data_IF_518532705313
#
_entry.id   IF_518532705313
#
_cell.length_a   1.000
_cell.length_b   1.000
_cell.length_c   1.000
_cell.angle_alpha   90.00
_cell.angle_beta   90.00
_cell.angle_gamma   90.00
#
_symmetry.space_group_name_H-M   'P 1'
#
loop_
_entity.id
_entity.type
_entity.pdbx_description
1 polymer ?
#
# COMPACT_ATOMS: atom_id res chain seq x y z
N UNK A 1 -1.04 80.99 -68.26
CA UNK A 1 -1.03 79.68 -68.36
C UNK A 1 -0.98 79.24 -66.37
N UNK A 2 -1.21 78.55 -66.29
CA UNK A 2 -0.96 77.79 -64.68
C UNK A 2 -0.79 76.00 -65.60
N UNK A 3 -0.06 75.91 -64.68
CA UNK A 3 0.42 74.33 -65.17
C UNK A 3 -0.29 73.74 -63.51
N UNK A 4 -1.27 72.93 -63.85
CA UNK A 4 -1.72 72.18 -62.83
C UNK A 4 -0.76 70.58 -63.03
N UNK A 5 0.33 70.87 -61.80
CA UNK A 5 1.21 69.54 -61.43
C UNK A 5 0.35 68.67 -61.00
N UNK A 6 0.33 67.43 -61.67
CA UNK A 6 -0.41 66.42 -61.46
C UNK A 6 0.51 65.72 -60.38
N UNK A 7 0.30 65.13 -59.56
CA UNK A 7 0.45 64.72 -58.55
C UNK A 7 0.87 63.24 -58.75
N UNK A 8 2.33 62.34 -58.96
CA UNK A 8 2.04 61.26 -59.25
C UNK A 8 1.37 60.29 -58.49
N UNK A 9 1.03 58.89 -59.07
CA UNK A 9 0.30 57.97 -58.77
C UNK A 9 1.54 57.35 -57.33
N UNK A 10 2.26 57.35 -57.54
CA UNK A 10 3.17 56.53 -56.36
C UNK A 10 3.13 57.64 -54.80
N UNK A 11 2.76 58.81 -55.00
CA UNK A 11 2.75 60.03 -53.81
C UNK A 11 1.47 59.60 -53.53
N UNK A 12 0.76 59.71 -54.25
CA UNK A 12 -1.14 58.91 -53.89
C UNK A 12 -0.96 57.42 -53.04
N UNK A 13 -0.30 56.64 -53.72
CA UNK A 13 -0.21 55.10 -52.53
C UNK A 13 0.49 55.56 -51.13
N UNK A 14 1.77 55.87 -51.45
CA UNK A 14 1.86 56.49 -50.29
C UNK A 14 1.58 57.33 -48.85
N UNK A 15 0.54 58.30 -49.46
CA UNK A 15 -0.16 58.68 -48.30
C UNK A 15 -1.55 58.02 -48.00
N UNK A 16 -2.10 56.86 -48.59
CA UNK A 16 -2.73 55.87 -48.30
C UNK A 16 -2.16 55.12 -47.49
N UNK A 17 -1.09 54.65 -47.48
CA UNK A 17 -0.64 53.85 -46.33
C UNK A 17 -0.18 54.07 -45.27
N UNK A 18 0.09 55.84 -45.25
CA UNK A 18 0.46 56.12 -44.42
C UNK A 18 -0.98 56.82 -43.47
N UNK A 19 -1.94 56.85 -43.77
CA UNK A 19 -3.29 57.07 -43.57
C UNK A 19 -3.49 55.83 -42.44
N UNK A 20 -3.80 54.43 -43.59
CA UNK A 20 -4.10 53.16 -42.79
C UNK A 20 -2.56 52.76 -41.94
N UNK A 21 -1.53 53.17 -41.79
CA UNK A 21 -0.36 52.92 -40.47
C UNK A 21 -0.79 54.05 -39.21
N UNK A 22 -1.36 55.34 -39.94
CA UNK A 22 -1.80 56.37 -38.61
C UNK A 22 -3.16 55.39 -37.70
N UNK A 23 -4.25 55.08 -39.13
CA UNK A 23 -5.37 54.59 -38.51
C UNK A 23 -5.15 53.15 -37.25
N UNK A 24 -4.04 52.27 -37.83
CA UNK A 24 -3.75 51.16 -37.16
C UNK A 24 -3.02 51.60 -35.72
N UNK A 25 -2.13 52.92 -35.57
CA UNK A 25 -1.35 53.30 -34.35
C UNK A 25 -2.35 53.86 -33.58
N UNK A 26 -3.39 54.58 -34.12
CA UNK A 26 -4.27 54.91 -33.27
C UNK A 26 -5.51 53.74 -32.40
N UNK A 27 -5.30 52.93 -33.11
CA UNK A 27 -6.08 52.04 -32.90
C UNK A 27 -5.32 50.63 -31.57
N UNK A 28 -4.21 50.96 -31.66
CA UNK A 28 -3.14 50.08 -30.78
C UNK A 28 -3.17 51.46 -29.61
N UNK A 29 -2.81 52.51 -29.53
CA UNK A 29 -2.63 53.33 -28.69
C UNK A 29 -3.95 53.49 -28.03
N UNK A 30 -5.22 53.32 -28.51
CA UNK A 30 -6.68 53.07 -27.59
C UNK A 30 -6.52 51.70 -27.14
N UNK A 31 -6.22 51.03 -27.33
CA UNK A 31 -5.98 49.64 -26.97
C UNK A 31 -5.18 49.24 -25.65
N UNK A 32 -3.98 50.20 -25.70
CA UNK A 32 -2.75 50.76 -24.85
C UNK A 32 -3.29 51.39 -23.93
N UNK A 33 -3.85 53.05 -23.87
CA UNK A 33 -5.00 53.38 -23.16
C UNK A 33 -6.04 53.05 -22.48
N UNK A 34 -6.66 52.40 -22.96
CA UNK A 34 -7.56 51.46 -22.39
C UNK A 34 -7.16 51.01 -21.02
N UNK A 35 -7.86 51.25 -19.91
CA UNK A 35 -7.36 51.15 -18.37
C UNK A 35 -7.34 49.59 -18.31
N UNK A 36 -7.73 48.67 -19.27
CA UNK A 36 -7.06 47.43 -19.16
C UNK A 36 -6.68 46.94 -20.36
N UNK A 37 -5.11 46.75 -20.34
CA UNK A 37 -5.14 45.95 -19.20
C UNK A 37 -5.28 45.02 -18.74
N UNK A 38 -6.57 44.40 -20.05
CA UNK A 38 -7.02 43.35 -19.72
C UNK A 38 -7.21 41.81 -19.51
N UNK A 39 -5.56 41.52 -19.19
CA UNK A 39 -5.06 40.15 -19.34
C UNK A 39 -4.46 40.15 -17.97
N UNK A 40 -3.93 41.48 -17.63
CA UNK A 40 -2.47 41.64 -16.59
C UNK A 40 -3.39 41.94 -15.19
N UNK A 41 -4.47 42.42 -15.15
CA UNK A 41 -4.64 42.80 -13.76
C UNK A 41 -5.64 41.64 -13.07
N UNK A 42 -6.25 41.05 -13.95
CA UNK A 42 -7.17 39.40 -13.79
C UNK A 42 -6.11 38.49 -13.54
N UNK A 43 -4.92 38.59 -13.90
CA UNK A 43 -3.61 37.46 -13.47
C UNK A 43 -3.20 37.59 -12.41
N UNK A 44 -2.65 39.42 -12.00
CA UNK A 44 -2.44 38.95 -11.11
C UNK A 44 -3.20 39.02 -9.53
N UNK A 45 -4.65 39.15 -9.82
CA UNK A 45 -5.75 38.09 -8.43
C UNK A 45 -5.46 36.91 -8.17
N UNK A 46 -5.37 36.26 -9.85
CA UNK A 46 -5.83 35.03 -10.09
C UNK A 46 -4.26 34.33 -9.28
N UNK A 47 -3.05 35.33 -9.58
CA UNK A 47 -1.75 34.61 -9.02
C UNK A 47 -1.89 34.64 -7.50
N UNK A 48 -2.70 35.99 -6.65
CA UNK A 48 -2.10 36.09 -5.47
C UNK A 48 -3.25 34.68 -4.73
N UNK A 49 -4.26 34.57 -5.30
CA UNK A 49 -5.25 33.79 -4.89
C UNK A 49 -4.42 32.05 -5.14
N UNK A 50 -4.00 31.80 -6.15
CA UNK A 50 -3.01 30.53 -6.39
C UNK A 50 -2.13 30.56 -5.41
N UNK A 51 -1.20 31.73 -4.82
CA UNK A 51 -0.06 31.43 -3.95
C UNK A 51 -0.95 31.14 -2.48
N UNK A 52 -2.03 31.71 -1.95
CA UNK A 52 -2.78 31.48 -0.86
C UNK A 52 -2.90 29.89 -1.13
N UNK A 53 -3.44 29.65 -1.59
CA UNK A 53 -3.99 28.31 -1.85
C UNK A 53 -2.44 27.22 -1.52
N UNK A 54 -1.69 27.42 -2.74
CA UNK A 54 -0.85 26.78 -2.34
C UNK A 54 0.05 26.83 -1.34
N UNK A 55 0.14 27.31 -0.41
CA UNK A 55 0.28 27.59 1.22
C UNK A 55 -0.56 27.09 2.24
N UNK A 56 -1.65 27.32 1.60
CA UNK A 56 -2.93 26.18 2.76
C UNK A 56 -2.57 24.59 2.83
N UNK A 57 -2.29 24.53 1.06
CA UNK A 57 -2.09 23.36 0.82
C UNK A 57 -0.64 22.32 1.61
N UNK A 58 0.79 23.60 1.37
CA UNK A 58 1.50 22.94 2.17
C UNK A 58 1.27 22.84 3.91
N UNK A 59 0.51 23.48 4.50
CA UNK A 59 0.38 23.43 5.47
C UNK A 59 -0.45 22.61 5.93
N UNK A 60 -1.57 22.04 5.14
CA UNK A 60 -2.21 20.91 5.40
C UNK A 60 -1.51 20.01 5.18
N UNK A 61 -0.68 19.53 3.94
CA UNK A 61 0.16 18.67 4.05
C UNK A 61 1.25 18.22 5.04
N UNK A 62 1.95 18.93 5.99
CA UNK A 62 2.39 19.42 6.95
C UNK A 62 1.42 18.51 8.34
N UNK A 63 0.40 19.05 8.20
CA UNK A 63 0.07 18.65 9.67
C UNK A 63 -0.46 16.97 9.34
N UNK A 64 -0.18 16.43 8.25
CA UNK A 64 -1.60 15.59 7.77
C UNK A 64 -0.05 14.48 7.88
N UNK A 65 1.29 15.12 7.46
CA UNK A 65 2.75 14.34 7.63
C UNK A 65 3.01 14.41 9.15
N UNK A 66 2.60 15.54 10.49
CA UNK A 66 2.64 14.77 11.51
C UNK A 66 1.93 14.08 12.19
N UNK A 67 0.61 14.22 11.45
CA UNK A 67 -0.21 13.01 12.25
C UNK A 67 0.18 11.48 12.15
N UNK A 68 0.50 11.10 11.04
CA UNK A 68 0.76 10.25 10.51
C UNK A 68 2.00 9.71 11.20
N UNK A 69 3.29 10.54 11.61
CA UNK A 69 4.34 10.04 12.10
C UNK A 69 3.73 9.83 13.68
N UNK A 70 2.90 11.12 14.19
CA UNK A 70 2.70 9.97 15.71
C UNK A 70 2.25 9.03 15.49
N UNK A 71 0.92 8.54 14.57
CA UNK A 71 0.37 7.55 14.48
C UNK A 71 1.64 6.09 14.79
N UNK A 72 2.07 6.04 13.11
CA UNK A 72 3.42 5.98 13.29
C UNK A 72 4.76 5.25 14.43
N UNK A 73 4.77 6.60 15.55
CA UNK A 73 5.26 6.15 16.55
C UNK A 73 4.44 5.40 17.64
N UNK A 74 3.11 5.46 17.25
CA UNK A 74 2.20 4.55 18.66
C UNK A 74 2.18 3.08 17.76
N UNK A 75 2.47 2.75 16.81
CA UNK A 75 2.40 2.02 16.07
C UNK A 75 3.73 0.67 16.14
N UNK A 76 4.99 1.49 16.26
CA UNK A 76 6.44 1.22 16.58
C UNK A 76 6.37 0.68 18.09
N UNK A 77 5.91 1.73 19.24
CA UNK A 77 5.75 1.54 20.93
C UNK A 77 5.22 0.47 20.77
N UNK A 78 4.41 -0.19 20.31
CA UNK A 78 3.05 -1.60 20.27
C UNK A 78 3.48 -2.65 19.93
N UNK A 79 4.79 -2.27 18.80
CA UNK A 79 5.60 -3.47 18.12
C UNK A 79 6.71 -3.78 19.19
N UNK A 80 7.27 -2.66 19.77
CA UNK A 80 8.41 -3.10 20.30
C UNK A 80 7.87 -3.27 21.99
N UNK A 81 6.70 -3.36 22.50
CA UNK A 81 6.45 -3.54 23.53
C UNK A 81 5.82 -5.32 23.08
N UNK A 82 5.36 -6.08 21.91
CA UNK A 82 5.16 -7.44 21.86
C UNK A 82 6.64 -7.77 21.20
N UNK A 83 7.47 -7.25 20.51
CA UNK A 83 9.06 -7.89 20.90
C UNK A 83 8.96 -8.29 21.57
N UNK A 84 8.98 -7.57 22.90
CA UNK A 84 9.75 -7.51 24.28
C UNK A 84 8.91 -8.64 25.04
N UNK A 85 7.86 -9.37 24.84
CA UNK A 85 6.71 -10.19 25.07
C UNK A 85 7.14 -11.12 25.21
N UNK A 86 7.63 -11.29 23.32
CA UNK A 86 8.09 -12.71 22.67
C UNK A 86 9.18 -12.76 23.39
N UNK A 87 10.71 -11.83 23.72
CA UNK A 87 11.83 -12.45 24.19
C UNK A 87 11.42 -12.95 25.91
N UNK A 88 10.65 -12.35 26.44
CA UNK A 88 10.39 -12.94 27.69
C UNK A 88 9.49 -14.44 27.51
N UNK A 89 8.82 -14.22 26.77
CA UNK A 89 8.27 -15.54 26.58
C UNK A 89 9.29 -16.58 25.97
N UNK A 90 10.09 -16.77 25.73
CA UNK A 90 11.29 -17.34 24.75
C UNK A 90 12.34 -17.75 26.01
N UNK A 91 12.72 -16.43 26.68
CA UNK A 91 13.52 -17.01 27.85
C UNK A 91 12.67 -18.05 29.20
N UNK A 92 11.59 -17.86 29.04
CA UNK A 92 10.81 -18.53 29.94
C UNK A 92 10.62 -19.81 29.60
N UNK A 93 10.33 -20.05 28.39
CA UNK A 93 10.56 -20.91 27.50
C UNK A 93 12.08 -21.83 27.29
N UNK A 94 12.78 -21.44 27.11
CA UNK A 94 14.32 -21.80 27.16
C UNK A 94 14.67 -22.53 28.71
N UNK A 95 14.05 -21.54 29.54
CA UNK A 95 15.04 -22.06 31.15
C UNK A 95 13.75 -23.50 31.46
N UNK A 96 12.19 -23.64 31.16
CA UNK A 96 11.60 -24.60 31.48
C UNK A 96 12.00 -25.85 30.65
N UNK A 97 12.19 -25.63 29.31
CA UNK A 97 13.24 -26.72 28.45
C UNK A 97 14.55 -27.21 29.74
N UNK A 98 15.25 -26.19 29.56
CA UNK A 98 16.99 -26.14 30.72
C UNK A 98 16.35 -27.29 31.60
N UNK A 99 15.06 -26.95 32.55
CA UNK A 99 14.45 -27.39 33.92
C UNK A 99 14.48 -28.86 33.98
N UNK A 100 14.01 -29.19 32.71
CA UNK A 100 13.47 -30.59 32.62
C UNK A 100 14.30 -31.23 31.77
N UNK A 101 15.70 -30.75 30.98
CA UNK A 101 16.12 -31.47 30.92
C UNK A 101 17.15 -32.15 31.92
N UNK A 102 17.45 -31.16 33.03
CA UNK A 102 18.32 -31.02 34.49
C UNK A 102 17.12 -32.17 35.34
N UNK A 103 16.03 -32.17 35.35
CA UNK A 103 15.33 -33.12 36.04
C UNK A 103 15.02 -34.87 35.06
N UNK A 104 15.43 -34.91 34.30
CA UNK A 104 15.73 -36.42 33.27
C UNK A 104 16.43 -37.59 34.62
N UNK A 105 15.46 -38.56 35.27
CA UNK A 105 16.29 -39.55 36.66
C UNK A 105 17.14 -40.05 35.45
N UNK A 106 18.38 -39.92 36.48
CA UNK A 106 18.72 -41.39 36.43
C UNK A 106 18.47 -42.62 36.51
N UNK A 107 17.85 -42.99 35.52
CA UNK A 107 17.17 -44.66 35.50
C UNK A 107 15.88 -44.32 35.18
N UNK A 108 14.84 -44.15 34.53
CA UNK A 108 13.31 -44.44 34.27
C UNK A 108 12.82 -43.41 34.08
N UNK A 109 12.01 -43.97 32.88
CA UNK A 109 11.48 -43.19 31.91
C UNK A 109 10.38 -42.31 32.58
N UNK A 110 10.46 -40.96 32.32
CA UNK A 110 9.31 -39.75 32.05
C UNK A 110 8.45 -40.17 31.28
N UNK A 111 7.39 -40.04 31.40
CA UNK A 111 6.47 -39.63 30.20
C UNK A 111 6.32 -38.63 29.97
N UNK A 112 7.18 -37.98 29.14
CA UNK A 112 7.14 -36.68 28.59
C UNK A 112 5.77 -36.27 27.77
N UNK A 113 4.87 -35.17 28.23
CA UNK A 113 3.47 -35.18 27.21
C UNK A 113 3.71 -34.48 26.54
N UNK A 114 4.77 -34.85 25.72
CA UNK A 114 5.46 -34.02 24.35
C UNK A 114 3.75 -33.85 23.62
N UNK A 115 3.49 -32.39 23.49
CA UNK A 115 2.73 -32.08 21.98
C UNK A 115 3.55 -33.22 20.96
N UNK A 116 3.32 -34.11 20.75
CA UNK A 116 4.32 -34.85 20.03
C UNK A 116 3.30 -34.10 18.47
N UNK A 117 4.37 -33.83 17.85
CA UNK A 117 3.85 -33.02 16.78
C UNK A 117 4.16 -34.74 15.60
N UNK A 118 2.23 -34.76 15.91
CA UNK A 118 1.91 -36.33 15.44
C UNK A 118 1.74 -36.55 13.69
N UNK A 119 2.40 -37.06 13.22
CA UNK A 119 3.88 -37.53 12.39
C UNK A 119 2.56 -38.63 11.93
N UNK A 120 1.91 -38.52 11.42
CA UNK A 120 0.58 -39.10 10.85
C UNK A 120 1.49 -40.30 10.05
N UNK A 121 1.08 -41.76 10.04
CA UNK A 121 1.28 -42.47 9.13
C UNK A 121 0.52 -42.23 7.83
N UNK A 122 1.48 -42.32 6.69
CA UNK A 122 0.18 -42.59 5.31
C UNK A 122 -0.47 -43.86 5.76
N UNK A 123 -1.66 -43.83 5.57
CA UNK A 123 -2.49 -45.14 5.35
C UNK A 123 -2.29 -45.69 3.89
N UNK A 124 -1.96 -47.12 3.80
CA UNK A 124 -1.90 -47.71 2.28
C UNK A 124 -3.04 -48.50 2.29
N UNK A 125 -3.74 -49.39 1.50
CA UNK A 125 -4.83 -49.88 1.45
C UNK A 125 -4.49 -51.31 1.79
N UNK A 126 -4.25 -51.35 2.97
CA UNK A 126 -4.06 -52.42 3.52
C UNK A 126 -5.87 -52.73 3.60
N UNK A 127 -6.12 -54.21 3.04
CA UNK A 127 -7.46 -54.84 3.89
C UNK A 127 -7.78 -55.52 4.64
N UNK A 128 -7.30 -54.61 5.56
CA UNK A 128 -7.20 -54.66 7.07
C UNK A 128 -7.41 -54.04 8.23
N UNK A 129 -8.93 -54.44 8.39
CA UNK A 129 -10.01 -53.09 8.99
C UNK A 129 -9.26 -52.52 10.48
N UNK A 130 -8.53 -53.10 10.96
CA UNK A 130 -7.59 -52.66 12.32
C UNK A 130 -6.69 -51.42 12.06
N UNK A 131 -6.26 -51.61 10.61
CA UNK A 131 -4.66 -50.33 10.45
C UNK A 131 -5.75 -49.28 10.14
N UNK A 132 -6.83 -49.72 9.46
CA UNK A 132 -8.06 -48.41 9.03
C UNK A 132 -8.96 -47.84 10.59
N UNK A 133 -8.76 -48.37 11.83
CA UNK A 133 -9.37 -47.97 12.28
C UNK A 133 -8.49 -47.28 13.73
N UNK A 134 -7.29 -47.76 13.81
CA UNK A 134 -6.22 -47.05 13.99
C UNK A 134 -5.80 -45.93 13.03
N UNK A 135 -5.75 -45.44 12.03
CA UNK A 135 -5.64 -44.59 10.95
C UNK A 135 -6.67 -43.53 11.45
N UNK A 136 -7.83 -44.09 11.48
CA UNK A 136 -9.29 -42.87 12.07
C UNK A 136 -8.88 -42.43 13.21
N UNK A 137 -8.42 -42.89 13.90
CA UNK A 137 -8.72 -42.76 15.41
C UNK A 137 -6.98 -41.87 15.52
N UNK A 138 -6.00 -42.22 14.93
CA UNK A 138 -4.76 -41.52 14.91
C UNK A 138 -5.22 -40.15 15.02
N UNK A 139 -6.07 -39.90 13.24
CA UNK A 139 -6.89 -38.45 12.71
C UNK A 139 -7.16 -37.57 13.27
N UNK A 140 -8.21 -38.42 14.05
CA UNK A 140 -9.03 -38.09 15.38
C UNK A 140 -8.41 -36.56 16.27
N UNK A 141 -7.48 -37.92 16.87
CA UNK A 141 -6.65 -37.05 18.00
C UNK A 141 -6.03 -36.22 17.01
N UNK A 142 -5.11 -35.91 15.94
CA UNK A 142 -4.42 -35.03 15.16
C UNK A 142 -5.33 -34.21 15.60
N UNK A 143 -6.81 -34.36 14.78
CA UNK A 143 -7.22 -32.65 14.29
C UNK A 143 -8.01 -32.01 15.77
N UNK A 144 -7.74 -32.93 16.97
CA UNK A 144 -8.10 -32.51 18.44
C UNK A 144 -6.96 -31.59 19.06
N UNK A 145 -6.08 -32.57 18.72
CA UNK A 145 -4.79 -31.73 18.83
C UNK A 145 -4.11 -30.22 18.52
N UNK A 146 -4.51 -29.95 17.15
CA UNK A 146 -4.48 -28.74 16.41
C UNK A 146 -5.93 -27.90 16.48
N UNK A 147 -6.39 -28.26 16.97
CA UNK A 147 -7.82 -27.27 17.49
C UNK A 147 -8.60 -26.80 15.87
N UNK A 148 -8.51 -27.84 15.05
CA UNK A 148 -8.43 -27.46 13.40
C UNK A 148 -10.31 -28.13 13.77
N UNK A 149 -11.01 -27.04 13.33
CA UNK A 149 -12.66 -27.21 13.52
C UNK A 149 -13.55 -27.24 11.44
N UNK A 150 -12.45 -26.61 10.65
CA UNK A 150 -12.96 -26.36 9.26
C UNK A 150 -12.68 -27.80 9.17
N UNK A 151 -13.77 -28.48 8.11
CA UNK A 151 -13.95 -29.41 7.68
C UNK A 151 -13.56 -29.86 6.40
N UNK A 152 -13.29 -28.71 5.59
CA UNK A 152 -12.56 -28.40 4.56
C UNK A 152 -11.01 -28.84 5.00
N UNK A 153 -10.15 -28.03 6.00
CA UNK A 153 -8.94 -27.98 6.55
C UNK A 153 -8.91 -29.64 6.83
N UNK A 154 -9.52 -30.60 7.52
CA UNK A 154 -9.77 -32.01 8.05
C UNK A 154 -9.52 -32.42 6.84
N UNK A 155 -10.23 -32.89 5.73
CA UNK A 155 -10.63 -33.37 4.55
C UNK A 155 -8.97 -33.57 3.83
N UNK A 156 -8.68 -32.15 3.59
CA UNK A 156 -7.45 -31.81 2.40
C UNK A 156 -6.30 -32.77 3.60
N UNK A 157 -6.41 -32.36 4.84
CA UNK A 157 -5.15 -33.43 5.48
C UNK A 157 -5.29 -35.03 5.91
N UNK A 158 -6.40 -35.35 6.03
CA UNK A 158 -6.84 -36.61 5.85
C UNK A 158 -5.97 -36.92 4.31
N UNK A 159 -6.48 -36.37 3.43
CA UNK A 159 -6.02 -36.82 1.87
C UNK A 159 -4.75 -36.79 2.01
N UNK A 160 -3.75 -36.00 2.44
CA UNK A 160 -2.30 -35.84 2.38
C UNK A 160 -1.94 -37.03 3.03
N UNK A 161 -2.37 -37.77 3.78
CA UNK A 161 -1.97 -38.92 4.67
C UNK A 161 -2.51 -39.95 4.06
N UNK A 162 -3.50 -40.45 2.90
CA UNK A 162 -3.48 -41.69 1.98
C UNK A 162 -2.26 -42.02 1.17
N UNK A 163 -1.82 -42.70 0.39
CA UNK A 163 -1.32 -43.07 -0.36
C UNK A 163 -1.50 -44.27 -1.02
N UNK A 164 -0.80 -44.93 -2.44
CA UNK A 164 -0.95 -45.21 -3.52
C UNK A 164 -2.60 -45.25 -3.94
N UNK A 165 -3.09 -46.40 -4.05
CA UNK A 165 -4.10 -46.63 -4.70
C UNK A 165 -5.32 -45.90 -3.38
N UNK A 166 -4.86 -46.09 -2.03
CA UNK A 166 -5.89 -45.30 -1.53
C UNK A 166 -5.79 -43.66 -1.73
N UNK A 167 -5.69 -43.33 -2.62
CA UNK A 167 -5.66 -41.67 -3.11
C UNK A 167 -6.96 -41.91 -4.26
N UNK A 168 -6.76 -42.85 -5.18
CA UNK A 168 -7.70 -42.65 -5.90
C UNK A 168 -8.96 -43.51 -5.66
N UNK A 169 -9.47 -43.68 -4.75
CA UNK A 169 -10.29 -44.27 -4.04
C UNK A 169 -11.68 -42.44 -3.49
#
# INVERSE_FOLDING_TARGET
MLYLVEVPNSVRFLESHLEEIFEKVDMINAVVGRPNGLLIQDSSGSVAHIKEHVNELDNSQKIHLEMINDMLEDFRATLDIVRNEIEDVNTRLSLLMRGMANQAPVGGAIPVSGVNILKLKPFCKARDAKALENFIFDLEKYFKAINTVTKEVKVTLATMHLSEDAKLW
#
